data_IF_206923733740
#
_entry.id   IF_206923733740
#
_cell.length_a   1.000
_cell.length_b   1.000
_cell.length_c   1.000
_cell.angle_alpha   90.00
_cell.angle_beta   90.00
_cell.angle_gamma   90.00
#
_symmetry.space_group_name_H-M   'P 1'
#
loop_
_entity.id
_entity.type
_entity.pdbx_description
1 polymer ?
#
# COMPACT_ATOMS: atom_id res chain seq x y z
N UNK A 1 11.55 3.90 4.55
CA UNK A 1 10.35 3.86 3.42
C UNK A 1 9.60 4.74 2.42
N UNK A 2 9.61 6.47 3.30
CA UNK A 2 8.87 7.41 2.48
C UNK A 2 10.01 7.75 0.77
N UNK A 3 11.79 7.24 1.16
CA UNK A 3 12.56 7.15 -0.19
C UNK A 3 12.09 6.71 -0.89
N UNK A 4 11.89 5.66 -0.42
CA UNK A 4 10.97 4.44 -1.90
C UNK A 4 9.80 4.56 -2.43
N UNK A 5 8.87 5.00 -1.28
CA UNK A 5 7.44 6.07 -2.20
C UNK A 5 7.89 7.01 -3.12
N UNK A 6 8.37 8.33 -2.67
CA UNK A 6 8.91 9.42 -3.33
C UNK A 6 9.68 8.93 -4.76
N UNK A 7 10.72 8.34 -4.61
CA UNK A 7 11.28 7.29 -5.79
C UNK A 7 10.32 6.88 -6.64
N UNK A 8 9.60 5.81 -6.01
CA UNK A 8 8.33 5.16 -6.80
C UNK A 8 7.81 6.32 -7.69
N UNK A 9 6.94 6.88 -7.39
CA UNK A 9 5.90 8.17 -7.39
C UNK A 9 7.05 9.25 -8.94
N UNK A 10 8.22 9.49 -8.45
CA UNK A 10 8.93 9.90 -9.65
C UNK A 10 9.25 8.88 -10.95
N UNK A 11 9.60 7.71 -10.17
CA UNK A 11 9.66 6.97 -12.10
C UNK A 11 8.54 6.74 -12.62
N UNK A 12 7.37 6.43 -11.87
CA UNK A 12 5.93 6.02 -12.76
C UNK A 12 5.48 7.56 -13.00
N UNK A 13 5.57 8.54 -12.43
CA UNK A 13 5.02 10.32 -13.19
C UNK A 13 6.41 10.66 -14.11
N UNK A 14 7.64 10.35 -14.39
CA UNK A 14 8.42 10.97 -15.23
C UNK A 14 7.33 10.52 -16.85
N UNK A 15 6.66 9.98 -16.74
CA UNK A 15 5.86 10.28 -18.36
C UNK A 15 5.57 11.57 -18.78
N UNK A 16 5.12 12.24 -20.05
CA UNK A 16 4.65 13.10 -20.41
C UNK A 16 3.39 13.57 -19.68
N UNK A 17 3.08 14.93 -18.92
CA UNK A 17 1.73 15.24 -18.82
C UNK A 17 0.49 14.58 -18.58
N UNK A 18 0.53 14.26 -20.28
CA UNK A 18 -0.32 13.52 -20.77
C UNK A 18 -0.88 12.10 -20.29
N UNK A 19 -0.11 11.73 -19.73
CA UNK A 19 0.42 10.37 -19.10
C UNK A 19 0.64 10.22 -18.02
N UNK A 20 0.52 11.45 -16.76
CA UNK A 20 1.05 11.45 -15.35
C UNK A 20 0.08 10.46 -14.31
N UNK A 21 0.20 9.82 -14.02
CA UNK A 21 -0.51 8.83 -12.97
C UNK A 21 -0.89 10.18 -11.43
N UNK A 22 -2.05 10.68 -11.04
CA UNK A 22 -1.79 11.24 -9.77
C UNK A 22 -1.84 10.74 -8.63
N UNK A 23 -0.71 10.02 -8.41
CA UNK A 23 -0.18 9.66 -6.67
C UNK A 23 0.24 10.28 -6.44
N UNK A 24 -0.35 10.97 -5.80
CA UNK A 24 -0.70 12.70 -4.95
C UNK A 24 -0.57 12.34 -3.31
N UNK A 25 -0.36 11.44 -2.89
CA UNK A 25 -0.50 10.73 -1.63
C UNK A 25 -1.97 11.15 -0.86
N UNK A 26 -3.17 11.36 -1.59
CA UNK A 26 -4.48 11.52 -1.24
C UNK A 26 -4.98 9.97 -0.96
N UNK A 27 -6.45 9.55 0.18
CA UNK A 27 -7.08 8.53 -0.03
C UNK A 27 -7.66 8.22 -1.59
N UNK A 28 -7.85 9.17 -2.20
CA UNK A 28 -8.62 8.89 -3.67
C UNK A 28 -7.51 8.03 -4.53
N UNK A 29 -6.27 8.59 -4.37
CA UNK A 29 -5.47 7.75 -5.20
C UNK A 29 -5.08 6.32 -4.88
N UNK A 30 -5.48 5.77 -3.90
CA UNK A 30 -5.51 4.57 -3.52
C UNK A 30 -6.50 3.13 -4.48
N UNK A 31 -7.86 4.33 -4.95
CA UNK A 31 -8.35 3.77 -6.50
C UNK A 31 -7.29 3.82 -7.44
N UNK A 32 -6.18 4.21 -7.86
CA UNK A 32 -5.40 4.02 -8.84
C UNK A 32 -4.38 3.02 -8.59
N UNK A 33 -3.95 3.35 -7.43
CA UNK A 33 -2.95 2.00 -6.93
C UNK A 33 -3.71 0.33 -7.25
N UNK A 34 -5.30 0.28 -6.82
CA UNK A 34 -5.86 -0.61 -6.93
C UNK A 34 -6.24 -1.07 -8.70
N UNK A 35 -6.55 -0.28 -9.64
CA UNK A 35 -6.15 0.06 -10.93
C UNK A 35 -4.65 -0.47 -11.50
N UNK A 36 -3.65 -0.05 -11.03
CA UNK A 36 -2.04 -0.30 -11.40
C UNK A 36 -2.08 -1.51 -10.94
N UNK A 37 -2.65 -2.55 -9.53
CA UNK A 37 -2.01 -3.85 -10.04
C UNK A 37 -3.36 -4.80 -10.47
N UNK A 38 -4.17 -4.10 -10.61
CA UNK A 38 -5.35 -5.05 -12.13
C UNK A 38 -4.62 -5.11 -13.11
N UNK A 39 -4.25 -4.07 -13.61
CA UNK A 39 -3.33 -4.10 -14.95
C UNK A 39 -2.58 -4.73 -15.01
N UNK A 40 -1.51 -4.91 -14.16
CA UNK A 40 -0.24 -6.12 -13.77
C UNK A 40 -1.04 -7.17 -13.54
N UNK A 41 -1.68 -7.54 -12.60
CA UNK A 41 -2.61 -9.12 -12.86
C UNK A 41 -3.21 -9.39 -14.27
N UNK A 42 -4.04 -8.49 -15.09
CA UNK A 42 -4.59 -8.89 -16.32
C UNK A 42 -3.40 -9.25 -17.15
N UNK A 43 -2.27 -8.67 -17.12
CA UNK A 43 -0.81 -8.66 -18.11
C UNK A 43 -0.64 -10.22 -17.92
N UNK A 44 -1.05 -11.04 -17.22
CA UNK A 44 -0.79 -12.32 -16.67
C UNK A 44 1.06 -12.21 -16.28
N UNK A 45 1.99 -11.34 -15.47
CA UNK A 45 2.79 -11.01 -15.18
C UNK A 45 3.37 -12.13 -13.50
N UNK A 46 3.99 -12.70 -14.08
CA UNK A 46 4.29 -13.23 -12.67
C UNK A 46 4.75 -12.30 -11.41
N UNK A 47 4.59 -12.68 -10.45
CA UNK A 47 5.20 -12.17 -9.40
C UNK A 47 6.59 -11.34 -9.28
N UNK A 48 7.47 -12.29 -9.33
CA UNK A 48 8.57 -12.17 -9.13
C UNK A 48 9.47 -11.03 -10.27
N UNK A 49 8.68 -10.83 -11.58
CA UNK A 49 8.34 -9.91 -12.30
C UNK A 49 8.32 -8.22 -12.10
N UNK A 50 7.10 -8.49 -11.04
CA UNK A 50 6.52 -7.01 -10.79
C UNK A 50 6.90 -6.81 -9.41
N UNK A 51 7.76 -7.66 -8.75
CA UNK A 51 8.12 -7.32 -7.05
C UNK A 51 8.58 -6.19 -6.53
N UNK A 52 9.07 -5.35 -7.75
CA UNK A 52 9.78 -4.34 -7.60
C UNK A 52 8.53 -3.00 -6.96
N UNK A 53 7.59 -3.26 -8.46
CA UNK A 53 6.59 -2.25 -8.45
C UNK A 53 5.13 -2.78 -7.38
N UNK A 54 5.06 -3.84 -7.32
CA UNK A 54 4.34 -4.19 -5.80
C UNK A 54 4.79 -3.63 -4.40
N UNK A 55 6.22 -3.64 -4.52
CA UNK A 55 7.25 -3.19 -3.03
C UNK A 55 6.73 -1.36 -3.36
N UNK A 56 6.96 -0.85 -4.52
CA UNK A 56 6.93 0.77 -4.97
C UNK A 56 5.40 1.13 -4.24
N UNK A 57 4.26 0.74 -4.93
CA UNK A 57 3.33 0.25 -4.44
C UNK A 57 2.96 0.47 -3.11
N UNK A 58 3.17 -0.69 -2.64
CA UNK A 58 2.98 -0.94 -1.11
C UNK A 58 3.61 0.19 -0.17
N UNK A 59 5.14 0.84 -0.52
CA UNK A 59 5.57 2.04 0.07
C UNK A 59 4.26 3.12 0.11
N UNK A 60 4.15 3.43 -1.02
CA UNK A 60 3.20 4.83 -1.67
C UNK A 60 2.14 4.49 -0.75
N UNK A 61 1.40 3.13 -0.81
CA UNK A 61 0.00 3.45 0.25
C UNK A 61 0.62 3.29 1.62
N UNK A 62 2.05 2.72 2.18
CA UNK A 62 2.24 3.05 3.60
C UNK A 62 2.18 4.84 4.16
N UNK A 63 2.71 5.19 2.77
CA UNK A 63 2.47 6.83 3.24
C UNK A 63 1.65 7.71 3.09
N UNK A 64 0.49 6.57 2.24
CA UNK A 64 -0.95 7.48 2.61
C UNK A 64 -1.24 7.24 3.57
N UNK A 65 -1.41 6.10 4.33
CA UNK A 65 -1.44 5.60 5.62
C UNK A 65 -0.69 6.78 6.66
N UNK A 66 0.30 6.88 6.46
CA UNK A 66 1.28 7.86 7.50
C UNK A 66 0.51 9.32 7.52
N UNK A 67 0.65 10.32 6.58
CA UNK A 67 0.04 11.45 6.26
C UNK A 67 -1.07 11.86 6.28
N UNK A 68 -2.01 10.33 6.25
CA UNK A 68 -3.42 10.84 6.41
C UNK A 68 -4.12 10.66 7.78
N UNK A 69 -3.44 9.48 8.17
CA UNK A 69 -3.97 8.94 9.56
C UNK A 69 -2.83 9.38 11.26
N UNK A 70 -1.94 9.85 10.83
CA UNK A 70 -0.74 9.44 12.11
C UNK A 70 -0.21 8.53 11.64
N UNK A 71 -0.17 7.60 11.14
CA UNK A 71 0.41 6.16 11.41
C UNK A 71 2.08 6.48 11.38
N UNK A 72 2.78 5.58 11.50
CA UNK A 72 4.07 5.32 11.67
C UNK A 72 5.04 4.35 10.84
N UNK A 73 6.30 4.54 10.27
CA UNK A 73 6.52 3.33 9.50
C UNK A 73 7.20 2.73 10.82
N UNK A 74 6.95 1.19 11.08
CA UNK A 74 7.81 0.71 12.16
C UNK A 74 8.71 -0.62 11.63
N UNK A 75 9.58 -1.11 11.70
CA UNK A 75 10.29 -2.76 11.94
C UNK A 75 9.45 -3.69 12.74
N UNK A 76 8.77 -5.02 12.24
CA UNK A 76 8.19 -5.79 12.60
C UNK A 76 9.18 -6.77 13.55
N UNK A 77 8.57 -7.18 14.39
CA UNK A 77 8.96 -7.95 15.25
C UNK A 77 9.01 -9.41 14.76
N UNK A 78 9.77 -10.68 14.68
CA UNK A 78 9.57 -11.78 14.68
C UNK A 78 8.20 -12.35 14.12
N UNK A 79 7.49 -12.07 15.00
CA UNK A 79 5.90 -12.70 15.28
C UNK A 79 5.05 -12.26 14.05
N UNK A 80 5.38 -10.88 13.92
CA UNK A 80 4.83 -9.77 12.76
C UNK A 80 5.33 -10.71 12.10
N UNK A 81 6.76 -10.16 11.36
CA UNK A 81 7.67 -10.67 10.13
C UNK A 81 7.02 -12.17 10.19
N UNK A 82 6.74 -13.22 10.88
CA UNK A 82 6.21 -14.43 10.33
C UNK A 82 4.49 -14.18 9.70
N UNK A 83 4.18 -13.27 10.35
CA UNK A 83 2.79 -13.50 9.76
C UNK A 83 2.00 -12.64 8.81
N UNK A 84 3.10 -11.02 8.53
CA UNK A 84 2.92 -10.73 7.02
C UNK A 84 4.03 -10.97 6.20
N UNK A 85 5.34 -11.60 6.41
CA UNK A 85 6.11 -11.62 5.24
C UNK A 85 6.45 -10.70 4.53
N UNK A 86 6.48 -9.43 5.79
CA UNK A 86 7.56 -8.44 5.39
C UNK A 86 8.44 -8.18 6.49
N UNK A 87 9.44 -7.33 6.76
CA UNK A 87 10.46 -6.83 7.28
C UNK A 87 9.71 -5.72 8.13
N UNK A 88 8.66 -4.81 7.30
CA UNK A 88 8.46 -3.58 8.04
C UNK A 88 6.64 -3.38 7.65
N UNK A 89 6.39 -2.40 8.43
CA UNK A 89 4.95 -2.22 8.61
C UNK A 89 4.47 -1.10 9.24
N UNK A 90 3.28 -0.66 9.54
CA UNK A 90 2.26 0.77 9.86
C UNK A 90 1.65 0.61 11.33
N UNK A 91 2.44 1.20 12.03
CA UNK A 91 1.99 1.38 13.47
C UNK A 91 0.71 2.68 13.22
N UNK A 92 -0.88 2.40 13.46
CA UNK A 92 -1.63 3.12 13.78
C UNK A 92 -1.98 4.04 14.88
N UNK A 93 -2.40 4.97 15.29
CA UNK A 93 -2.64 6.07 16.88
C UNK A 93 -3.29 4.93 17.74
N UNK A 94 -4.05 3.67 17.74
CA UNK A 94 -4.29 3.14 18.02
C UNK A 94 -3.54 1.79 18.25
N UNK A 95 -2.14 1.91 18.37
CA UNK A 95 -1.52 0.26 18.38
C UNK A 95 -1.59 -0.48 17.37
N UNK A 96 -2.79 -0.95 16.23
CA UNK A 96 -2.70 -1.64 15.17
C UNK A 96 -1.47 -1.52 14.44
N UNK A 97 -1.34 -2.95 13.77
CA UNK A 97 -0.01 -2.51 12.98
C UNK A 97 -0.74 -3.68 11.93
N UNK A 98 -0.21 -3.26 10.38
CA UNK A 98 -0.82 -3.47 9.53
C UNK A 98 0.27 -3.25 8.36
N UNK A 99 0.67 -4.25 7.54
CA UNK A 99 1.55 -4.26 6.20
C UNK A 99 1.36 -3.65 5.30
N UNK A 100 1.52 -2.89 4.62
CA UNK A 100 0.89 -2.48 3.11
C UNK A 100 1.11 -3.11 2.02
N UNK A 101 2.75 -3.46 1.98
CA UNK A 101 3.63 -4.12 1.29
C UNK A 101 2.72 -5.41 1.22
N UNK A 102 2.38 -5.83 2.01
CA UNK A 102 1.77 -7.28 2.18
C UNK A 102 0.31 -7.15 1.97
N UNK A 103 -0.96 -6.21 1.91
CA UNK A 103 -1.58 -5.73 1.70
C UNK A 103 -1.48 -5.44 0.04
N UNK A 104 -0.86 -5.10 -0.85
CA UNK A 104 -0.56 -4.75 -2.33
C UNK A 104 0.01 -6.20 -2.80
N UNK A 105 0.68 -7.35 -2.27
CA UNK A 105 1.06 -8.57 -2.84
C UNK A 105 -0.34 -8.64 -2.41
N UNK A 106 -1.54 -9.08 -1.77
CA UNK A 106 -2.71 -9.75 -1.21
C UNK A 106 -3.69 -9.36 -2.76
N UNK A 107 -3.25 -7.93 -2.83
CA UNK A 107 -4.21 -7.53 -3.99
C UNK A 107 -4.08 -7.55 -5.40
N UNK A 108 -2.56 -8.27 -5.34
CA UNK A 108 -1.99 -8.24 -6.50
C UNK A 108 -2.62 -10.23 -6.41
N UNK A 109 -2.44 -10.70 -5.81
CA UNK A 109 -2.13 -12.54 -5.75
C UNK A 109 -4.13 -13.07 -5.93
N UNK A 110 -4.73 -12.14 -4.72
CA UNK A 110 -6.20 -12.72 -4.61
C UNK A 110 -7.01 -11.69 -5.33
N UNK A 111 -6.37 -10.62 -5.93
CA UNK A 111 -7.50 -9.73 -6.56
C UNK A 111 -8.38 -8.97 -6.12
N UNK A 112 -9.79 -7.91 -6.83
CA UNK A 112 -10.27 -7.04 -6.33
C UNK A 112 -10.96 -7.04 -4.94
N UNK A 113 -11.34 -7.89 -4.16
CA UNK A 113 -11.79 -8.43 -2.74
C UNK A 113 -10.45 -7.73 -1.52
N UNK A 114 -9.18 -7.32 -1.98
CA UNK A 114 -8.18 -7.21 -1.22
C UNK A 114 -7.95 -5.47 -1.50
N UNK A 115 -9.27 -4.86 -1.67
CA UNK A 115 -8.84 -3.10 -2.25
C UNK A 115 -8.38 -2.37 -1.15
N UNK A 116 -7.18 -1.68 -2.08
CA UNK A 116 -6.48 -0.86 -0.85
C UNK A 116 -6.91 0.45 -0.28
N UNK A 117 -8.07 0.50 -1.39
CA UNK A 117 -9.05 2.11 -0.96
C UNK A 117 -9.72 1.36 0.13
N UNK A 118 -10.58 0.07 0.18
CA UNK A 118 -11.67 -0.39 0.90
C UNK A 118 -11.12 -0.58 2.35
N UNK A 119 -10.02 -1.10 2.27
CA UNK A 119 -9.43 -1.25 3.48
C UNK A 119 -9.07 -0.30 4.25
N UNK A 120 -8.38 1.04 3.16
CA UNK A 120 -8.07 1.90 4.12
C UNK A 120 -9.57 3.29 4.75
N UNK A 121 -10.54 2.78 4.21
CA UNK A 121 -12.17 3.34 4.19
C UNK A 121 -12.62 2.76 6.12
N UNK A 122 -12.15 1.06 5.95
CA UNK A 122 -12.39 0.57 7.13
C UNK A 122 -11.30 0.34 8.16
N UNK A 123 -10.14 0.92 8.23
CA UNK A 123 -9.41 1.23 9.07
C UNK A 123 -9.83 2.30 10.30
N UNK A 124 -10.63 3.40 9.82
CA UNK A 124 -11.65 3.88 10.50
C UNK A 124 -13.08 3.45 11.39
N UNK A 125 -13.65 2.75 10.95
CA UNK A 125 -14.96 1.82 11.56
C UNK A 125 -14.38 0.89 11.97
N UNK A 126 -13.34 0.47 13.13
CA UNK A 126 -13.59 -0.50 13.79
C UNK A 126 -13.09 0.89 15.09
N UNK A 127 -12.89 2.01 15.52
CA UNK A 127 -13.13 2.42 16.67
C UNK A 127 -13.84 1.51 17.73
N UNK A 128 -12.77 0.59 18.76
CA UNK A 128 -13.74 -0.37 19.38
C UNK A 128 -14.64 0.88 20.28
N UNK A 129 -16.42 0.06 19.80
CA UNK A 129 -17.22 0.73 21.07
C UNK A 129 -16.86 0.02 22.42
N UNK A 130 -15.57 0.74 23.35
CA UNK A 130 -16.15 0.03 24.94
C UNK A 130 -17.28 0.77 25.23
N UNK A 131 -17.82 -0.17 25.50
CA UNK A 131 -18.85 -0.35 26.29
C UNK A 131 -18.55 -0.36 28.09
#
# INVERSE_FOLDING_TARGET
>A
MRRHAAGFVTRVTAAPATRRLPLDYSVASLRLVDFLVDGLRKGGRERARVAETLFGLGAYVGEVMVRRTGAVWVDLDESQRAYFGQPVGVRMPDGRVWSPLSRVVNRFEVGPEESLQTFYLTLHGRAHRAS
#
